data_IF_316955843140
#
_entry.id   IF_316955843140
#
_cell.length_a   1.000
_cell.length_b   1.000
_cell.length_c   1.000
_cell.angle_alpha   90.00
_cell.angle_beta   90.00
_cell.angle_gamma   90.00
#
_symmetry.space_group_name_H-M   'P 1'
#
loop_
_entity.id
_entity.type
_entity.pdbx_description
1 polymer ?
#
# COMPACT_ATOMS: atom_id res chain seq x y z
N UNK A 1 -21.31 -24.67 -13.99
CA UNK A 1 -21.32 -23.49 -12.33
C UNK A 1 -19.71 -23.16 -11.89
N UNK A 2 -19.49 -22.38 -12.70
CA UNK A 2 -17.60 -22.17 -12.59
C UNK A 2 -17.55 -20.62 -11.88
N UNK A 3 -18.57 -20.09 -13.22
CA UNK A 3 -18.42 -18.53 -13.96
C UNK A 3 -18.56 -17.74 -12.29
N UNK A 4 -19.55 -18.22 -11.20
CA UNK A 4 -20.18 -16.98 -10.56
C UNK A 4 -19.23 -17.20 -9.12
N UNK A 5 -18.06 -18.09 -9.09
CA UNK A 5 -17.48 -17.75 -7.74
C UNK A 5 -16.30 -17.02 -7.98
N UNK A 6 -15.52 -16.54 -9.35
CA UNK A 6 -15.00 -15.78 -10.25
C UNK A 6 -14.87 -14.20 -9.45
N UNK A 7 -16.43 -13.89 -10.20
CA UNK A 7 -17.00 -12.56 -9.91
C UNK A 7 -16.90 -12.55 -8.80
N UNK A 8 -17.18 -12.89 -7.43
CA UNK A 8 -17.13 -12.48 -6.35
C UNK A 8 -15.88 -12.07 -5.40
N UNK A 9 -14.86 -12.88 -5.66
CA UNK A 9 -13.53 -12.70 -4.92
C UNK A 9 -12.45 -11.85 -5.82
N UNK A 10 -12.93 -11.29 -6.65
CA UNK A 10 -12.28 -9.82 -7.45
C UNK A 10 -13.07 -9.17 -6.75
N UNK A 11 -14.00 -8.98 -6.36
CA UNK A 11 -15.19 -7.59 -6.13
C UNK A 11 -14.87 -7.30 -4.41
N UNK A 12 -14.47 -8.53 -3.68
CA UNK A 12 -14.07 -8.55 -2.59
C UNK A 12 -13.03 -8.06 -2.02
N UNK A 13 -11.59 -8.75 -3.13
CA UNK A 13 -10.31 -8.07 -2.86
C UNK A 13 -9.99 -6.84 -3.32
N UNK A 14 -10.49 -6.22 -3.87
CA UNK A 14 -10.96 -4.48 -4.50
C UNK A 14 -11.41 -3.96 -3.22
N UNK A 15 -12.64 -4.21 -2.73
CA UNK A 15 -13.02 -3.27 -1.08
C UNK A 15 -12.32 -3.25 -0.30
N UNK A 16 -11.69 -4.47 -0.30
CA UNK A 16 -10.69 -4.73 0.99
C UNK A 16 -9.51 -4.05 0.63
N UNK A 17 -8.79 -4.09 -0.43
CA UNK A 17 -7.30 -3.18 -0.79
C UNK A 17 -8.29 -1.59 -0.57
N UNK A 18 -8.74 -1.15 -1.16
CA UNK A 18 -9.33 0.05 -1.14
C UNK A 18 -9.72 0.72 0.44
N UNK A 19 -9.90 -0.33 1.02
CA UNK A 19 -10.44 0.11 2.41
C UNK A 19 -9.17 0.07 3.14
N UNK A 20 -8.39 -0.54 3.03
CA UNK A 20 -7.21 -0.65 3.72
C UNK A 20 -6.26 0.75 3.02
N UNK A 21 -6.36 0.69 1.68
CA UNK A 21 -5.32 2.39 1.83
C UNK A 21 -6.27 3.58 1.90
N UNK A 22 -7.34 3.63 2.05
CA UNK A 22 -8.57 4.74 2.40
C UNK A 22 -7.59 4.74 3.91
N UNK A 23 -7.53 3.67 5.04
CA UNK A 23 -7.51 3.53 6.27
C UNK A 23 -6.03 3.99 6.65
N UNK A 24 -5.00 3.81 5.78
CA UNK A 24 -3.87 4.00 5.66
C UNK A 24 -3.36 5.35 5.69
N UNK A 25 -4.09 5.65 4.48
CA UNK A 25 -3.89 7.02 3.97
C UNK A 25 -4.51 8.08 5.37
N UNK A 26 -5.54 7.64 6.12
CA UNK A 26 -6.30 8.89 7.34
C UNK A 26 -4.97 8.78 8.08
N UNK A 27 -4.65 7.55 8.56
CA UNK A 27 -3.89 7.12 9.57
C UNK A 27 -2.19 8.00 9.36
N UNK A 28 -2.13 8.03 8.25
CA UNK A 28 -0.64 8.53 7.57
C UNK A 28 -0.99 10.27 7.94
N UNK A 29 -1.76 10.49 7.61
CA UNK A 29 -2.29 12.41 7.39
C UNK A 29 -2.49 12.40 9.33
N UNK A 30 -3.06 11.92 10.16
CA UNK A 30 -3.24 11.96 11.34
C UNK A 30 -1.76 12.21 11.87
N UNK A 31 -0.62 11.00 11.51
CA UNK A 31 0.32 11.07 12.05
C UNK A 31 1.05 12.52 11.74
N UNK A 32 1.43 13.05 10.94
CA UNK A 32 1.58 13.93 9.93
C UNK A 32 0.93 15.46 10.94
N UNK A 33 -0.34 15.29 11.02
CA UNK A 33 -0.66 16.39 11.61
C UNK A 33 -0.37 16.79 13.35
N UNK A 34 0.00 15.28 13.96
CA UNK A 34 0.33 14.90 15.13
C UNK A 34 2.15 15.13 15.08
N UNK A 35 2.63 15.88 14.25
CA UNK A 35 3.75 16.25 14.41
C UNK A 35 4.76 14.71 14.69
N UNK A 36 4.14 13.77 13.92
CA UNK A 36 5.33 12.48 13.68
C UNK A 36 5.44 11.98 12.80
N UNK A 37 5.93 12.94 11.88
CA UNK A 37 6.36 12.25 10.33
C UNK A 37 7.47 11.55 9.78
N UNK A 38 8.26 11.32 10.99
CA UNK A 38 8.92 9.68 10.65
C UNK A 38 8.38 8.40 10.92
N UNK A 39 7.04 8.50 11.86
CA UNK A 39 5.93 7.48 12.05
C UNK A 39 5.33 7.30 10.75
N UNK A 40 4.89 8.65 10.67
CA UNK A 40 3.89 8.43 9.26
C UNK A 40 4.25 7.90 8.27
N UNK A 41 5.59 8.50 7.89
CA UNK A 41 6.43 7.40 6.58
C UNK A 41 6.98 6.04 6.91
N UNK A 42 6.90 5.72 7.91
CA UNK A 42 6.90 4.25 8.65
C UNK A 42 5.78 3.44 8.51
N UNK A 43 4.61 4.16 8.33
CA UNK A 43 3.56 3.42 7.80
C UNK A 43 3.25 3.33 6.79
N UNK A 44 3.48 4.30 5.58
CA UNK A 44 3.62 4.52 4.03
C UNK A 44 4.19 3.44 3.94
N UNK A 45 5.53 3.23 4.19
CA UNK A 45 6.35 1.95 3.80
C UNK A 45 5.54 0.37 4.06
N UNK A 46 4.87 0.44 5.45
CA UNK A 46 4.34 -0.90 5.57
C UNK A 46 3.16 -0.97 4.84
N UNK A 47 2.31 -0.14 4.22
CA UNK A 47 1.17 0.32 3.47
C UNK A 47 2.01 -0.25 2.51
N UNK A 48 3.15 0.06 1.38
CA UNK A 48 2.87 -0.38 0.30
C UNK A 48 3.93 -1.74 0.15
N UNK A 49 4.48 -2.47 1.70
CA UNK A 49 4.60 -3.89 1.46
C UNK A 49 3.44 -4.98 1.64
N UNK A 50 2.74 -4.20 2.67
CA UNK A 50 1.55 -4.81 2.35
C UNK A 50 0.30 -5.22 0.94
N UNK A 51 0.36 -3.63 0.66
CA UNK A 51 -0.36 -4.16 -0.90
C UNK A 51 0.54 -4.69 -1.81
N UNK A 52 1.78 -5.01 -2.03
CA UNK A 52 2.63 -6.07 -2.87
C UNK A 52 2.58 -7.12 -1.86
N UNK A 53 2.33 -7.62 -0.98
CA UNK A 53 1.85 -9.15 -0.68
C UNK A 53 0.34 -9.41 -1.15
N UNK A 54 -0.72 -8.15 -0.75
CA UNK A 54 -2.08 -8.10 -1.01
C UNK A 54 -1.62 -8.96 -3.05
N UNK A 55 -1.15 -7.90 -3.85
CA UNK A 55 -1.08 -8.25 -4.97
C UNK A 55 0.11 -9.63 -5.61
N UNK A 56 0.47 -10.09 -4.74
CA UNK A 56 0.97 -11.14 -4.99
C UNK A 56 0.37 -12.42 -5.07
N UNK A 57 -0.21 -12.29 -3.74
CA UNK A 57 -0.95 -13.24 -3.12
C UNK A 57 -2.78 -13.81 -4.22
N UNK A 58 -3.12 -12.59 -4.68
CA UNK A 58 -4.64 -12.29 -4.59
C UNK A 58 -4.67 -12.33 -6.73
N UNK A 59 -4.87 -13.80 -7.48
CA UNK A 59 -5.05 -13.91 -8.82
C UNK A 59 -6.27 -13.27 -9.30
N UNK A 60 -6.48 -12.08 -9.65
CA UNK A 60 -7.57 -11.09 -10.28
C UNK A 60 -6.90 -9.48 -10.79
N UNK A 61 -8.19 -9.32 -11.54
CA UNK A 61 -8.10 -7.71 -11.76
C UNK A 61 -8.65 -6.95 -10.89
N UNK A 62 -7.96 -6.86 -9.28
CA UNK A 62 -9.01 -5.54 -8.53
C UNK A 62 -8.83 -4.25 -8.70
N UNK A 63 -7.93 -3.70 -9.23
CA UNK A 63 -8.26 -2.52 -9.62
C UNK A 63 -6.97 -2.08 -10.94
N UNK A 64 -5.63 -2.87 -10.50
CA UNK A 64 -4.32 -2.07 -11.32
C UNK A 64 -4.59 -3.21 -12.80
N UNK A 65 -5.15 -2.45 -13.57
CA UNK A 65 -5.19 -3.53 -15.62
C UNK A 65 -3.75 -3.14 -15.88
N UNK A 66 -2.60 -3.46 -15.20
CA UNK A 66 -1.76 -4.19 -15.54
C UNK A 66 -2.11 -5.75 -16.01
N UNK A 67 -1.76 -5.84 -17.27
CA UNK A 67 -1.54 -7.64 -17.37
C UNK A 67 -0.31 -8.02 -16.21
N UNK A 68 0.78 -7.47 -15.79
CA UNK A 68 1.82 -8.09 -14.77
C UNK A 68 1.51 -8.10 -13.81
N UNK A 69 1.23 -8.67 -12.60
CA UNK A 69 1.58 -8.52 -11.80
C UNK A 69 1.87 -8.15 -10.91
N UNK A 70 3.53 -9.05 -11.42
CA UNK A 70 4.57 -8.72 -11.05
C UNK A 70 5.77 -7.61 -11.02
N UNK A 71 4.76 -6.58 -12.16
CA UNK A 71 5.57 -5.25 -12.59
C UNK A 71 4.99 -4.48 -11.08
N UNK A 72 3.84 -4.49 -10.31
CA UNK A 72 3.17 -3.81 -9.35
C UNK A 72 3.64 -3.99 -8.22
N UNK A 73 3.73 -5.50 -7.70
CA UNK A 73 4.57 -5.68 -6.66
C UNK A 73 5.95 -5.47 -6.44
N UNK A 74 6.99 -5.36 -7.39
CA UNK A 74 8.12 -5.30 -7.83
C UNK A 74 7.99 -3.53 -7.64
N UNK A 75 7.25 -2.57 -8.12
CA UNK A 75 7.51 -1.33 -7.99
C UNK A 75 6.76 -1.21 -6.18
N UNK A 76 5.96 -1.78 -5.48
CA UNK A 76 5.36 -1.46 -4.21
C UNK A 76 6.58 -1.69 -3.42
N UNK A 77 7.04 -2.87 -3.97
CA UNK A 77 8.60 -3.11 -2.81
C UNK A 77 9.62 -2.42 -3.08
N UNK A 78 10.12 -1.84 -4.31
CA UNK A 78 11.10 -1.32 -5.00
C UNK A 78 10.80 0.00 -4.16
N UNK A 79 9.76 0.67 -4.19
CA UNK A 79 9.10 2.48 -3.74
C UNK A 79 9.05 1.99 -2.50
N UNK A 80 8.71 1.17 -1.63
CA UNK A 80 8.64 0.82 0.17
C UNK A 80 9.75 1.03 0.14
N UNK A 81 11.16 0.30 -0.42
CA UNK A 81 12.67 0.23 0.22
C UNK A 81 13.42 0.98 0.21
N UNK A 82 13.42 2.44 -1.27
CA UNK A 82 13.59 3.22 -1.01
C UNK A 82 13.42 4.58 -0.26
N UNK A 83 11.73 4.41 0.23
CA UNK A 83 11.12 5.25 0.96
C UNK A 83 11.65 5.32 2.48
N UNK A 84 11.61 4.03 2.62
CA UNK A 84 12.16 3.48 3.95
C UNK A 84 13.69 3.59 4.08
N UNK A 85 14.36 3.57 3.26
CA UNK A 85 16.09 4.02 3.19
C UNK A 85 15.69 5.70 3.64
N UNK A 86 14.96 6.47 2.86
CA UNK A 86 15.00 7.97 3.39
C UNK A 86 14.36 8.39 4.17
N UNK A 87 13.71 6.86 4.83
CA UNK A 87 12.88 7.82 5.96
C UNK A 87 13.45 8.33 6.91
N UNK A 88 15.20 7.81 7.46
CA UNK A 88 15.81 8.67 8.57
C UNK A 88 15.93 10.57 8.31
N UNK A 89 15.76 10.75 7.37
CA UNK A 89 15.98 11.81 6.90
C UNK A 89 14.72 12.92 7.44
N UNK A 90 13.12 12.20 7.53
CA UNK A 90 12.17 12.79 7.75
C UNK A 90 12.29 12.96 9.06
N UNK A 91 12.79 12.82 9.69
CA UNK A 91 12.83 12.66 11.39
C UNK A 91 13.82 14.14 11.39
N UNK A 92 15.01 14.84 10.64
CA UNK A 92 15.66 15.86 10.93
C UNK A 92 15.17 17.09 10.03
N UNK A 93 13.75 17.41 9.67
CA UNK A 93 12.94 18.44 9.31
C UNK A 93 12.40 19.41 10.50
N UNK A 94 12.43 18.45 11.29
CA UNK A 94 11.97 18.99 12.85
C UNK A 94 13.01 19.96 13.60
N UNK A 95 14.56 20.13 12.90
CA UNK A 95 15.33 20.45 14.04
C UNK A 95 15.62 22.53 13.45
N UNK A 96 14.67 22.88 12.81
CA UNK A 96 14.93 23.98 12.58
C UNK A 96 14.68 25.08 14.01
#
# INVERSE_FOLDING_TARGET
MEDQYSGSTGGVATLVSVAFVVLACVLITLLAVFNHPHKAVLVLVVTMFIMAVMRAVWPGRPWFASRRRWADVGLYVLLGAVIWYFSPYTATLGLG
#
